data_IF_753114090453
#
_entry.id   IF_753114090453
#
_cell.length_a   1.000
_cell.length_b   1.000
_cell.length_c   1.000
_cell.angle_alpha   90.00
_cell.angle_beta   90.00
_cell.angle_gamma   90.00
#
_symmetry.space_group_name_H-M   'P 1'
#
loop_
_entity.id
_entity.type
_entity.pdbx_description
1 polymer ?
#
# COMPACT_ATOMS: atom_id res chain seq x y z
N UNK A 1 16.01 -10.82 -0.83
CA UNK A 1 15.60 -9.51 -0.61
C UNK A 1 14.93 -9.63 0.60
N UNK A 2 14.80 -9.03 2.08
CA UNK A 2 14.50 -9.75 3.24
C UNK A 2 13.08 -9.17 2.75
N UNK A 3 11.83 -10.47 3.17
CA UNK A 3 10.40 -10.38 3.68
C UNK A 3 9.91 -9.43 4.54
N UNK A 4 8.84 -8.88 4.34
CA UNK A 4 8.24 -8.48 5.56
C UNK A 4 6.92 -8.55 5.90
N UNK A 5 6.63 -9.25 7.22
CA UNK A 5 5.53 -8.94 7.27
C UNK A 5 4.52 -8.19 8.11
N UNK A 6 3.29 -7.84 7.69
CA UNK A 6 2.74 -6.44 8.37
C UNK A 6 1.68 -6.60 8.61
N UNK A 7 1.34 -6.43 9.76
CA UNK A 7 -0.23 -6.61 10.81
C UNK A 7 -0.87 -5.32 10.46
N UNK A 8 -2.29 -5.46 10.47
CA UNK A 8 -2.31 -4.36 10.64
C UNK A 8 -3.05 -4.10 12.44
N UNK A 9 -2.09 -3.15 12.67
CA UNK A 9 -2.56 -2.97 14.61
C UNK A 9 -3.70 -1.77 14.92
N UNK A 10 -4.33 -1.90 16.39
CA UNK A 10 -4.98 -1.02 16.82
C UNK A 10 -4.44 0.04 17.74
N UNK A 11 -3.57 -0.79 18.82
CA UNK A 11 -2.78 -0.82 19.30
C UNK A 11 -1.12 -0.53 19.24
N UNK A 12 -0.45 0.44 19.36
CA UNK A 12 1.52 -0.01 19.01
C UNK A 12 1.69 -0.72 19.35
N UNK A 13 1.54 -1.62 20.24
CA UNK A 13 1.61 -2.57 21.23
C UNK A 13 1.39 -4.16 20.41
N UNK A 14 0.32 -4.10 19.78
CA UNK A 14 -0.02 -5.69 18.63
C UNK A 14 0.99 -5.84 18.12
N UNK A 15 1.87 -5.41 17.82
CA UNK A 15 2.52 -5.80 16.69
C UNK A 15 3.61 -7.05 17.33
N UNK A 16 3.11 -8.07 17.02
CA UNK A 16 3.69 -9.63 17.57
C UNK A 16 4.48 -9.69 16.62
N UNK A 17 5.21 -10.74 16.85
CA UNK A 17 6.35 -11.56 15.42
C UNK A 17 5.25 -12.33 14.74
N UNK A 18 5.63 -12.86 13.54
CA UNK A 18 4.91 -13.43 12.65
C UNK A 18 4.36 -14.49 13.12
N UNK A 19 5.55 -15.54 12.98
CA UNK A 19 5.51 -16.90 13.24
C UNK A 19 5.01 -17.51 14.79
N UNK A 20 5.54 -16.38 15.55
CA UNK A 20 4.60 -16.45 16.96
C UNK A 20 3.63 -16.74 16.85
N UNK A 21 2.81 -15.20 16.56
CA UNK A 21 1.05 -15.03 16.05
C UNK A 21 0.76 -16.22 15.58
N UNK A 22 0.87 -16.61 14.60
CA UNK A 22 0.79 -18.13 13.64
C UNK A 22 0.78 -18.94 14.75
N UNK A 23 1.63 -19.60 15.27
CA UNK A 23 1.81 -20.81 15.89
C UNK A 23 0.44 -20.97 17.22
N UNK A 24 0.32 -19.55 18.41
CA UNK A 24 -0.49 -19.32 18.63
C UNK A 24 -1.90 -19.60 17.85
N UNK A 25 -2.27 -18.72 17.21
CA UNK A 25 -3.69 -18.98 16.42
C UNK A 25 -3.86 -20.37 16.32
N UNK A 26 -3.16 -21.41 15.37
CA UNK A 26 -3.45 -22.47 15.23
C UNK A 26 -3.15 -23.72 16.05
N UNK A 27 -2.47 -23.85 17.52
CA UNK A 27 -3.14 -23.94 18.71
C UNK A 27 -4.31 -23.61 19.20
N UNK A 28 -5.01 -22.21 19.16
CA UNK A 28 -6.01 -21.82 19.56
C UNK A 28 -6.98 -22.23 18.60
N UNK A 29 -6.70 -23.11 17.60
CA UNK A 29 -7.85 -24.08 16.41
C UNK A 29 -8.03 -22.41 15.39
N UNK A 30 -7.72 -21.22 15.62
CA UNK A 30 -7.52 -20.24 14.68
C UNK A 30 -6.77 -19.98 13.49
N UNK A 31 -7.50 -19.39 12.20
CA UNK A 31 -6.41 -19.33 10.97
C UNK A 31 -5.79 -17.83 10.93
N UNK A 32 -4.66 -17.74 10.25
CA UNK A 32 -3.89 -16.67 9.95
C UNK A 32 -4.17 -16.47 8.09
N UNK A 33 -4.46 -15.23 7.72
CA UNK A 33 -4.75 -14.76 6.35
C UNK A 33 -3.12 -13.92 6.06
N UNK A 34 -2.45 -14.42 5.15
CA UNK A 34 -1.76 -13.96 4.45
C UNK A 34 -1.91 -13.21 3.36
N UNK A 35 -2.22 -12.03 2.83
CA UNK A 35 -1.62 -11.32 1.73
C UNK A 35 -0.85 -11.10 1.43
N UNK A 36 -0.71 -11.23 0.14
CA UNK A 36 0.18 -10.91 -0.95
C UNK A 36 0.95 -9.62 -1.75
N UNK A 37 1.62 -8.93 -1.16
CA UNK A 37 1.73 -7.72 -2.10
C UNK A 37 2.27 -8.01 -3.73
N UNK A 38 1.99 -7.47 -4.55
CA UNK A 38 2.25 -7.34 -5.95
C UNK A 38 3.90 -7.81 -6.08
N UNK A 39 4.73 -7.19 -5.36
CA UNK A 39 5.98 -7.76 -5.37
C UNK A 39 6.23 -9.15 -5.28
N UNK A 40 5.44 -9.94 -4.37
CA UNK A 40 5.93 -11.17 -3.38
C UNK A 40 5.30 -11.74 -5.26
N UNK A 41 4.29 -12.21 -5.56
CA UNK A 41 3.55 -12.47 -6.31
C UNK A 41 4.71 -12.43 -8.15
N UNK A 42 5.12 -11.12 -8.44
CA UNK A 42 6.56 -10.90 -9.49
C UNK A 42 7.15 -11.92 -8.96
N UNK A 43 7.96 -11.70 -7.87
CA UNK A 43 9.25 -12.54 -7.58
C UNK A 43 8.64 -14.46 -7.50
N UNK A 44 7.91 -14.69 -7.12
CA UNK A 44 7.57 -15.87 -7.18
C UNK A 44 7.75 -16.56 -8.94
N UNK A 45 6.90 -15.24 -9.68
CA UNK A 45 6.87 -15.49 -10.91
C UNK A 45 8.28 -15.80 -12.08
N UNK A 46 8.93 -14.52 -11.62
CA UNK A 46 10.71 -14.93 -11.85
C UNK A 46 11.09 -15.83 -12.13
N UNK A 47 10.66 -16.61 -11.01
CA UNK A 47 11.49 -18.20 -10.25
C UNK A 47 10.85 -19.22 -10.67
N UNK A 48 9.50 -19.55 -11.17
CA UNK A 48 9.00 -20.22 -11.23
C UNK A 48 8.22 -20.24 -12.92
N UNK A 49 8.25 -19.00 -12.91
CA UNK A 49 7.52 -18.65 -14.67
C UNK A 49 9.02 -19.29 -15.56
N UNK A 50 10.26 -19.31 -14.81
CA UNK A 50 11.15 -19.62 -16.04
C UNK A 50 12.10 -20.42 -15.56
N UNK A 51 12.40 -21.84 -15.53
CA UNK A 51 12.97 -22.80 -14.83
C UNK A 51 14.64 -23.10 -15.06
N UNK A 52 15.34 -21.81 -16.07
CA UNK A 52 16.20 -21.58 -16.65
C UNK A 52 17.26 -20.84 -15.65
N UNK A 53 16.48 -19.82 -14.76
CA UNK A 53 17.93 -19.12 -13.74
C UNK A 53 17.73 -19.26 -12.30
N UNK A 54 19.42 -19.67 -12.40
CA UNK A 54 20.15 -20.30 -11.22
C UNK A 54 20.02 -19.09 -10.14
N UNK A 55 18.74 -18.21 -9.83
CA UNK A 55 18.55 -17.39 -8.86
C UNK A 55 17.56 -17.94 -7.71
N UNK A 56 17.58 -19.17 -7.56
CA UNK A 56 16.75 -19.86 -6.42
C UNK A 56 17.14 -19.58 -5.11
N UNK A 57 18.14 -18.92 -5.07
CA UNK A 57 19.03 -18.49 -3.57
C UNK A 57 18.10 -17.27 -2.48
N UNK A 58 16.54 -17.06 -3.09
CA UNK A 58 15.69 -15.79 -2.15
C UNK A 58 14.65 -16.68 -2.00
N UNK A 59 14.14 -17.62 -2.56
CA UNK A 59 13.29 -18.35 -2.28
C UNK A 59 13.08 -19.24 -0.56
N UNK A 60 13.92 -20.17 -0.37
CA UNK A 60 14.14 -20.59 1.22
C UNK A 60 13.16 -20.21 2.20
N UNK A 61 13.86 -18.79 1.88
CA UNK A 61 13.38 -18.33 3.30
C UNK A 61 11.73 -18.02 3.40
N UNK A 62 11.28 -17.62 2.25
CA UNK A 62 10.06 -17.14 2.09
C UNK A 62 8.85 -18.27 1.95
N UNK A 63 9.64 -19.76 1.81
CA UNK A 63 9.13 -21.02 1.82
C UNK A 63 9.02 -21.72 3.10
N UNK A 64 10.12 -21.43 3.86
CA UNK A 64 10.28 -21.82 5.33
C UNK A 64 9.07 -20.85 6.27
N UNK A 65 9.36 -19.45 6.01
CA UNK A 65 7.92 -19.01 6.73
C UNK A 65 6.56 -19.39 6.81
N UNK A 66 6.10 -19.38 5.08
CA UNK A 66 4.95 -19.96 4.70
C UNK A 66 4.51 -21.10 4.90
N UNK A 67 5.94 -21.95 5.19
CA UNK A 67 5.31 -23.54 5.29
C UNK A 67 4.92 -23.73 6.82
N UNK A 68 4.19 -22.92 7.60
CA UNK A 68 3.18 -22.78 9.08
C UNK A 68 1.94 -23.68 8.79
N UNK A 69 1.82 -24.17 9.58
CA UNK A 69 -0.01 -25.06 9.26
C UNK A 69 -0.73 -23.86 9.86
N UNK A 70 -1.56 -24.12 9.01
CA UNK A 70 -2.87 -22.54 9.98
C UNK A 70 -2.78 -21.39 8.83
N UNK A 71 -1.84 -21.50 8.16
CA UNK A 71 -2.02 -19.85 7.22
C UNK A 71 -3.02 -20.38 5.88
N UNK A 72 -3.74 -19.42 5.64
CA UNK A 72 -4.67 -19.11 4.31
C UNK A 72 -4.05 -18.23 3.54
N UNK A 73 -3.06 -18.43 2.38
CA UNK A 73 -2.86 -17.91 1.36
C UNK A 73 -3.48 -17.40 0.32
N UNK A 74 -3.16 -15.47 0.37
CA UNK A 74 -4.55 -14.94 -0.56
C UNK A 74 -3.67 -13.93 -1.07
N UNK A 75 -3.24 -14.33 -2.61
CA UNK A 75 -2.53 -13.35 -3.60
C UNK A 75 -3.92 -12.66 -4.03
N UNK A 76 -5.15 -12.68 -3.86
CA UNK A 76 -6.48 -11.59 -4.80
C UNK A 76 -6.82 -10.28 -4.58
N UNK A 77 -5.87 -9.66 -3.38
CA UNK A 77 -5.71 -8.66 -3.83
C UNK A 77 -3.98 -8.17 -4.76
N UNK A 78 -2.93 -8.56 -4.79
CA UNK A 78 -1.72 -8.35 -6.19
C UNK A 78 -2.30 -8.85 -7.40
N UNK A 79 -3.44 -9.85 -7.48
CA UNK A 79 -4.19 -9.79 -8.70
C UNK A 79 -4.95 -9.20 -9.11
N UNK A 80 -5.41 -8.45 -8.65
CA UNK A 80 -6.87 -7.33 -8.51
C UNK A 80 -6.10 -6.36 -9.41
N UNK A 81 -4.51 -6.31 -8.67
CA UNK A 81 -3.73 -4.86 -8.99
C UNK A 81 -2.75 -5.56 -10.54
N UNK A 82 -2.57 -6.59 -10.74
CA UNK A 82 -2.01 -7.08 -11.88
C UNK A 82 -2.43 -6.66 -12.82
N UNK A 83 -1.38 -6.31 -14.29
CA UNK A 83 -1.50 -6.53 -15.34
C UNK A 83 -2.52 -7.87 -16.02
N UNK A 84 -3.66 -7.78 -16.38
CA UNK A 84 -4.86 -8.54 -17.36
C UNK A 84 -3.29 -10.10 -17.98
N UNK A 85 -2.77 -9.35 -18.67
CA UNK A 85 -1.96 -10.35 -19.62
C UNK A 85 -0.96 -10.90 -18.64
N UNK A 86 -0.39 -10.64 -17.63
CA UNK A 86 0.37 -10.82 -16.48
C UNK A 86 -0.16 -12.07 -15.41
N UNK A 87 -1.18 -12.40 -15.60
CA UNK A 87 -2.33 -12.71 -14.11
C UNK A 87 -2.21 -14.17 -14.52
N UNK A 88 -2.59 -14.47 -16.01
CA UNK A 88 -2.35 -16.60 -15.60
C UNK A 88 -0.89 -16.75 -15.58
N UNK A 89 0.09 -16.37 -15.92
CA UNK A 89 1.18 -17.13 -15.62
C UNK A 89 1.74 -16.16 -13.97
N UNK A 90 1.41 -15.22 -13.49
CA UNK A 90 1.61 -15.70 -12.01
C UNK A 90 0.48 -16.14 -11.17
N UNK A 91 -0.34 -16.38 -11.75
CA UNK A 91 -1.26 -17.43 -11.26
C UNK A 91 -0.68 -18.48 -11.50
N UNK A 92 0.01 -19.21 -12.36
CA UNK A 92 -0.20 -20.89 -12.45
C UNK A 92 1.57 -20.72 -11.92
N UNK A 93 2.45 -19.56 -11.73
CA UNK A 93 3.56 -19.91 -10.79
C UNK A 93 3.46 -19.81 -9.43
N UNK A 94 2.48 -19.07 -9.13
CA UNK A 94 1.61 -18.79 -7.62
C UNK A 94 1.02 -20.14 -7.47
N UNK A 95 0.82 -21.24 -8.03
CA UNK A 95 0.34 -22.57 -7.40
C UNK A 95 1.00 -23.49 -7.68
N UNK A 96 2.16 -23.63 -8.40
CA UNK A 96 3.14 -24.02 -8.62
C UNK A 96 4.20 -24.21 -7.23
N UNK A 97 4.25 -22.52 -6.43
CA UNK A 97 4.77 -22.13 -5.42
C UNK A 97 4.32 -23.04 -4.17
N UNK A 98 3.11 -22.58 -4.18
CA UNK A 98 1.42 -22.98 -2.92
C UNK A 98 2.20 -25.14 -2.99
N UNK A 99 2.20 -25.56 -4.45
CA UNK A 99 2.27 -26.83 -4.75
C UNK A 99 3.76 -27.51 -3.56
N UNK A 100 4.32 -26.58 -3.75
CA UNK A 100 5.63 -27.03 -3.09
C UNK A 100 5.85 -26.60 -1.78
N UNK A 101 5.17 -25.97 -1.01
CA UNK A 101 4.97 -26.03 0.57
C UNK A 101 4.64 -26.61 1.57
N UNK A 102 3.49 -27.44 0.91
CA UNK A 102 2.90 -28.74 1.86
C UNK A 102 2.05 -29.33 1.22
N UNK A 103 1.81 -30.21 0.64
CA UNK A 103 0.62 -31.19 0.08
C UNK A 103 -1.03 -30.62 1.14
N UNK A 104 -0.67 -30.23 2.10
CA UNK A 104 -2.02 -29.86 2.78
C UNK A 104 -2.63 -28.61 2.69
N UNK A 105 -1.41 -27.85 1.79
CA UNK A 105 -2.36 -26.29 1.36
C UNK A 105 -3.49 -26.96 0.00
N UNK A 106 -3.31 -27.52 -0.66
CA UNK A 106 -3.77 -27.79 -2.08
C UNK A 106 -5.31 -28.17 -1.72
N UNK A 107 -5.59 -28.50 -0.55
CA UNK A 107 -6.83 -28.66 -0.27
C UNK A 107 -7.35 -27.76 0.47
N UNK A 108 -7.00 -27.12 1.37
CA UNK A 108 -7.59 -25.40 1.80
C UNK A 108 -8.47 -25.11 1.42
N UNK A 109 -9.68 -25.06 2.02
CA UNK A 109 -11.02 -24.85 1.70
C UNK A 109 -11.33 -23.59 1.27
N UNK A 110 -10.34 -22.12 1.78
CA UNK A 110 -10.20 -21.25 1.35
C UNK A 110 -9.53 -21.22 0.34
N UNK A 111 -8.86 -21.46 -0.27
CA UNK A 111 -7.69 -21.22 -1.54
C UNK A 111 -8.53 -21.04 -2.56
N UNK A 112 -8.96 -20.03 -3.06
CA UNK A 112 -9.84 -19.24 -3.69
C UNK A 112 -9.79 -18.02 -4.66
N UNK A 113 -8.91 -18.72 -6.01
CA UNK A 113 -8.69 -17.88 -6.80
C UNK A 113 -8.45 -18.18 -8.19
N UNK A 114 -10.02 -18.65 -8.91
CA UNK A 114 -9.89 -19.12 -10.04
C UNK A 114 -9.79 -18.30 -11.20
N UNK A 115 -8.52 -17.87 -12.49
CA UNK A 115 -8.57 -17.27 -13.02
C UNK A 115 -9.83 -16.78 -14.29
N UNK A 116 -10.75 -17.92 -13.86
CA UNK A 116 -11.70 -17.72 -14.92
C UNK A 116 -12.81 -16.34 -14.68
N UNK A 117 -12.87 -16.22 -13.37
CA UNK A 117 -13.72 -14.92 -12.59
C UNK A 117 -13.69 -13.85 -12.83
N UNK A 118 -12.09 -13.50 -13.70
CA UNK A 118 -12.19 -11.81 -13.96
C UNK A 118 -11.37 -12.00 -15.41
N UNK A 119 -12.66 -10.96 -16.52
CA UNK A 119 -12.52 -10.39 -16.92
C UNK A 119 -11.74 -10.82 -18.65
N UNK A 120 -11.79 -10.63 -19.58
CA UNK A 120 -11.71 -11.04 -21.29
C UNK A 120 -10.29 -10.75 -21.63
N UNK A 121 -9.04 -11.33 -21.68
CA UNK A 121 -7.83 -10.94 -22.20
C UNK A 121 -7.93 -10.54 -23.42
N UNK A 122 -7.63 -9.10 -23.43
CA UNK A 122 -7.44 -8.61 -24.43
C UNK A 122 -6.11 -8.49 -24.74
N UNK A 123 -5.52 -8.91 -26.31
CA UNK A 123 -3.92 -8.44 -26.27
C UNK A 123 -4.26 -6.95 -26.50
N UNK A 124 -3.18 -6.53 -26.00
CA UNK A 124 -2.60 -5.31 -26.87
C UNK A 124 -1.51 -5.00 -25.99
N UNK A 125 -0.19 -4.59 -26.62
CA UNK A 125 1.68 -4.24 -26.39
C UNK A 125 1.91 -3.66 -24.72
N UNK A 126 2.91 -3.95 -24.66
CA UNK A 126 3.39 -3.13 -23.27
C UNK A 126 3.51 -1.88 -22.59
N UNK A 127 2.69 -1.04 -22.94
CA UNK A 127 2.06 -0.04 -22.77
C UNK A 127 1.84 0.42 -20.98
N UNK A 128 2.84 0.66 -20.01
CA UNK A 128 2.63 1.32 -18.84
C UNK A 128 1.24 1.38 -18.63
N UNK A 129 1.06 0.93 -17.49
CA UNK A 129 -0.73 0.23 -16.75
C UNK A 129 -1.07 2.01 -16.03
N UNK A 130 -2.35 2.28 -16.90
CA UNK A 130 -2.74 3.53 -16.83
C UNK A 130 -3.80 3.83 -15.71
N UNK A 131 -4.29 4.83 -15.10
CA UNK A 131 -5.52 4.51 -14.20
C UNK A 131 -6.45 4.85 -14.48
N UNK A 132 -6.32 5.30 -15.89
CA UNK A 132 -7.62 5.72 -17.27
C UNK A 132 -8.50 4.54 -17.90
N UNK A 133 -7.46 3.26 -17.70
CA UNK A 133 -7.43 2.20 -18.48
C UNK A 133 -8.18 1.26 -17.40
N UNK A 134 -8.48 1.77 -15.97
CA UNK A 134 -9.03 0.64 -14.87
C UNK A 134 -10.72 0.94 -15.51
N UNK A 135 -11.84 0.03 -14.71
CA UNK A 135 -13.18 -0.17 -15.69
C UNK A 135 -13.28 1.29 -13.99
N UNK A 136 -14.93 1.53 -14.73
CA UNK A 136 -15.45 3.08 -14.32
C UNK A 136 -15.55 3.28 -12.84
N UNK A 137 -16.25 1.58 -11.62
CA UNK A 137 -16.26 1.28 -10.51
C UNK A 137 -14.74 1.50 -9.92
N UNK A 138 -14.05 1.00 -10.51
CA UNK A 138 -12.65 0.73 -10.00
C UNK A 138 -11.91 2.04 -10.10
N UNK A 139 -12.31 3.13 -11.05
CA UNK A 139 -11.66 4.72 -10.77
C UNK A 139 -12.40 5.31 -9.94
N UNK A 140 -14.03 4.98 -9.77
CA UNK A 140 -14.65 5.99 -9.11
C UNK A 140 -14.29 5.79 -7.64
N UNK A 141 -13.95 4.47 -7.09
CA UNK A 141 -12.88 3.69 -5.91
C UNK A 141 -11.42 4.67 -5.41
N UNK A 142 -10.87 4.72 -6.74
CA UNK A 142 -9.47 5.21 -6.95
C UNK A 142 -9.38 6.50 -6.75
N UNK A 143 -10.27 7.38 -7.34
CA UNK A 143 -10.03 8.30 -7.49
C UNK A 143 -9.71 10.11 -7.10
N UNK A 144 -9.80 9.32 -6.04
CA UNK A 144 -9.63 10.64 -4.54
C UNK A 144 -8.29 10.33 -4.28
N UNK A 145 -7.79 8.69 -4.03
CA UNK A 145 -6.26 8.66 -3.32
C UNK A 145 -5.46 8.85 -4.86
N UNK A 146 -5.49 8.63 -5.77
CA UNK A 146 -5.14 9.16 -7.28
C UNK A 146 -4.79 10.77 -7.47
N UNK A 147 -5.94 11.46 -6.89
CA UNK A 147 -5.67 12.75 -7.03
C UNK A 147 -4.57 13.56 -5.95
N UNK A 148 -4.68 12.65 -4.80
CA UNK A 148 -4.03 12.80 -3.06
C UNK A 148 -2.51 12.31 -3.58
N UNK A 149 -2.41 11.13 -4.33
CA UNK A 149 -0.98 10.84 -4.75
C UNK A 149 0.00 11.78 -6.01
N UNK A 150 -0.82 12.50 -6.90
CA UNK A 150 -0.79 13.48 -8.15
C UNK A 150 -0.06 14.51 -7.32
N UNK A 151 -1.25 15.73 -6.13
CA UNK A 151 -0.74 16.38 -5.47
C UNK A 151 0.71 16.44 -4.06
N UNK A 152 0.68 15.20 -4.20
CA UNK A 152 2.27 15.00 -3.34
C UNK A 152 3.00 15.53 -4.25
N UNK A 153 3.04 15.38 -5.42
CA UNK A 153 3.99 16.03 -6.16
C UNK A 153 3.84 16.85 -6.90
N UNK A 154 3.11 17.61 -6.77
CA UNK A 154 2.83 18.78 -7.50
C UNK A 154 3.83 19.66 -6.35
N UNK A 155 3.65 19.33 -5.00
CA UNK A 155 3.70 20.19 -3.49
C UNK A 155 5.52 19.99 -3.76
N UNK A 156 5.78 18.50 -3.81
CA UNK A 156 7.58 18.29 -3.58
C UNK A 156 8.04 19.34 -4.77
N UNK A 157 7.68 19.87 -5.89
CA UNK A 157 8.64 20.52 -6.48
C UNK A 157 8.81 22.21 -5.92
N UNK A 158 7.34 22.48 -5.15
CA UNK A 158 7.33 23.81 -4.91
C UNK A 158 8.46 23.98 -4.05
N UNK A 159 8.79 25.73 -4.00
CA UNK A 159 9.95 26.23 -2.43
C UNK A 159 8.88 26.89 -1.65
N UNK A 160 9.19 26.22 -0.50
CA UNK A 160 8.24 26.80 1.07
C UNK A 160 8.83 25.83 2.17
N UNK A 161 8.30 26.79 3.31
CA UNK A 161 8.73 25.60 4.44
C UNK A 161 7.82 24.29 4.75
N UNK A 162 8.13 23.28 5.06
CA UNK A 162 8.11 21.89 5.69
C UNK A 162 6.69 21.98 5.74
N UNK A 163 5.82 22.51 6.58
CA UNK A 163 4.56 22.72 7.57
C UNK A 163 4.27 23.26 6.34
N UNK A 164 4.28 24.11 5.29
CA UNK A 164 3.66 24.90 4.49
C UNK A 164 3.26 24.16 3.84
N UNK A 165 4.14 23.19 2.95
CA UNK A 165 3.76 22.57 1.90
C UNK A 165 3.23 21.72 2.32
N UNK A 166 2.94 20.59 3.86
CA UNK A 166 1.98 20.06 4.14
C UNK A 166 1.05 20.74 3.98
N UNK A 167 0.34 21.96 5.27
CA UNK A 167 -0.72 22.45 5.00
C UNK A 167 -1.36 22.67 3.26
N UNK A 168 -0.68 23.24 2.03
CA UNK A 168 -1.35 23.36 1.62
C UNK A 168 -1.75 21.93 0.55
N UNK A 169 -0.88 21.08 0.49
CA UNK A 169 -1.28 19.85 0.33
C UNK A 169 -2.57 19.06 0.75
N UNK A 170 -2.94 18.97 2.52
CA UNK A 170 -3.76 19.03 3.02
C UNK A 170 -5.14 19.70 2.26
N UNK A 171 -5.03 20.98 2.21
CA UNK A 171 -6.23 21.92 1.96
C UNK A 171 -6.25 21.58 0.54
N UNK A 172 -5.44 21.46 -0.11
CA UNK A 172 -6.09 20.82 -1.83
C UNK A 172 -6.40 19.43 -2.14
N UNK A 173 -6.03 18.43 -1.14
CA UNK A 173 -6.43 16.66 -0.88
C UNK A 173 -8.02 17.14 -0.70
N UNK A 174 -7.98 18.00 0.76
CA UNK A 174 -9.14 18.29 0.61
C UNK A 174 -10.10 18.28 0.11
N UNK A 175 -9.96 19.55 -0.84
CA UNK A 175 -10.60 20.86 -1.82
C UNK A 175 -11.34 20.01 -2.40
N UNK A 176 -9.92 18.87 -3.33
CA UNK A 176 -10.07 18.22 -4.66
C UNK A 176 -10.77 17.35 -4.59
N UNK A 177 -10.43 16.46 -3.25
CA UNK A 177 -11.00 14.73 -3.35
C UNK A 177 -12.69 14.92 -2.55
N UNK A 178 -12.85 15.70 -1.68
CA UNK A 178 -14.12 16.12 -0.78
C UNK A 178 -13.63 15.33 0.51
N UNK A 179 -12.34 14.70 0.66
CA UNK A 179 -12.53 14.00 1.72
C UNK A 179 -10.99 13.80 2.69
N UNK A 180 -10.66 13.62 3.58
CA UNK A 180 -9.52 13.64 4.51
C UNK A 180 -8.96 12.46 3.99
N UNK A 181 -7.77 12.10 3.99
CA UNK A 181 -7.01 11.29 3.01
C UNK A 181 -6.01 11.03 3.97
N UNK A 182 -6.02 9.87 5.28
CA UNK A 182 -5.10 10.21 6.47
C UNK A 182 -4.29 9.45 6.37
N UNK A 183 -3.72 7.98 5.35
CA UNK A 183 -2.57 7.62 5.20
C UNK A 183 -1.77 8.32 4.50
N UNK A 184 -2.41 9.21 2.87
CA UNK A 184 -1.69 9.94 2.47
C UNK A 184 -0.96 11.10 3.09
N UNK A 185 -1.89 11.47 3.95
CA UNK A 185 -1.15 12.59 4.53
C UNK A 185 0.05 12.51 5.49
N UNK A 186 0.11 11.23 5.99
CA UNK A 186 1.15 10.62 7.14
C UNK A 186 2.37 10.69 5.85
N UNK A 187 1.94 10.51 4.81
CA UNK A 187 3.13 10.12 3.56
C UNK A 187 3.48 11.69 3.09
N UNK A 188 2.55 12.62 2.76
CA UNK A 188 2.98 13.65 2.37
C UNK A 188 3.93 14.52 3.90
N UNK A 189 3.85 13.98 4.92
CA UNK A 189 4.39 14.44 6.26
C UNK A 189 5.74 14.13 6.66
N UNK A 190 6.03 12.44 6.02
CA UNK A 190 7.45 12.31 5.61
C UNK A 190 8.05 12.70 4.41
N UNK A 191 7.55 13.29 3.27
CA UNK A 191 7.74 13.64 1.97
C UNK A 191 8.27 14.74 2.14
N UNK A 192 7.41 15.77 2.86
CA UNK A 192 7.96 17.46 3.37
C UNK A 192 8.75 17.37 4.11
N UNK A 193 8.90 16.68 4.73
CA UNK A 193 9.58 16.92 6.01
C UNK A 193 11.22 17.14 5.22
N UNK A 194 12.11 17.73 6.04
CA UNK A 194 13.77 18.14 6.10
C UNK A 194 14.13 17.99 6.11
N UNK A 195 14.61 16.57 5.66
CA UNK A 195 15.93 15.77 6.30
C UNK A 195 17.42 15.46 6.35
N UNK A 196 17.73 17.27 6.38
CA UNK A 196 18.46 17.44 6.68
C UNK A 196 19.03 17.96 7.98
N UNK A 197 17.49 17.92 9.11
CA UNK A 197 18.02 17.93 10.20
C UNK A 197 18.27 16.85 10.51
N UNK A 198 17.89 15.37 10.26
CA UNK A 198 18.24 14.51 10.72
C UNK A 198 19.86 13.75 10.80
N UNK A 199 20.63 13.60 11.60
CA UNK A 199 21.96 12.83 11.63
C UNK A 199 22.05 11.79 10.77
N UNK A 200 23.08 11.67 10.16
CA UNK A 200 22.79 10.57 9.73
C UNK A 200 23.17 8.93 10.52
N UNK A 201 22.11 7.99 10.29
CA UNK A 201 21.76 7.29 10.90
C UNK A 201 20.38 6.23 10.80
N UNK A 202 20.19 5.46 11.86
CA UNK A 202 18.73 4.71 11.69
C UNK A 202 17.38 5.70 11.53
N UNK A 203 17.29 6.75 11.80
CA UNK A 203 15.91 7.41 11.91
C UNK A 203 15.70 7.79 10.22
N UNK A 204 17.42 8.57 10.05
CA UNK A 204 17.76 9.02 8.61
C UNK A 204 17.08 8.38 7.06
N UNK A 205 17.59 7.02 7.46
CA UNK A 205 17.57 5.84 6.74
C UNK A 205 16.14 5.65 6.74
N UNK A 206 15.29 5.51 7.74
CA UNK A 206 14.16 5.20 7.75
C UNK A 206 13.34 6.49 7.02
N UNK A 207 13.48 7.54 7.24
CA UNK A 207 12.55 8.63 6.77
C UNK A 207 12.61 8.21 5.24
N UNK A 208 14.64 8.27 4.69
CA UNK A 208 14.69 8.22 3.33
C UNK A 208 13.42 7.08 2.58
N UNK A 209 13.82 5.81 3.27
CA UNK A 209 13.15 4.33 2.77
C UNK A 209 11.79 5.26 2.53
N UNK A 210 10.88 5.30 3.62
CA UNK A 210 9.66 5.87 3.32
C UNK A 210 9.62 6.41 1.80
N UNK A 211 10.12 8.25 1.99
CA UNK A 211 9.99 9.42 1.24
C UNK A 211 10.66 8.24 -0.65
N UNK A 212 11.28 7.71 -0.43
CA UNK A 212 11.82 7.35 -1.91
C UNK A 212 10.86 6.25 -2.71
N UNK A 213 10.20 5.38 -1.36
CA UNK A 213 8.97 4.70 -2.21
C UNK A 213 7.94 5.26 -2.60
N UNK A 214 7.48 6.58 -1.89
CA UNK A 214 6.40 6.87 -1.79
C UNK A 214 6.34 8.58 -3.00
N UNK A 215 7.85 8.44 -3.69
CA UNK A 215 8.58 9.50 -4.47
C UNK A 215 9.11 9.10 -5.76
N UNK A 216 8.89 7.89 -6.02
CA UNK A 216 9.94 6.98 -7.03
C UNK A 216 9.92 8.51 -8.31
N UNK A 217 10.76 8.66 -9.20
CA UNK A 217 10.67 9.44 -10.35
C UNK A 217 9.88 8.76 -11.23
N UNK A 218 9.71 10.12 -12.16
CA UNK A 218 9.00 9.63 -13.57
C UNK A 218 9.42 10.78 -14.59
N UNK A 219 9.99 10.60 -15.56
CA UNK A 219 10.25 11.06 -17.07
C UNK A 219 9.18 11.53 -17.79
N UNK A 220 8.17 10.81 -17.59
CA UNK A 220 6.81 10.56 -18.62
C UNK A 220 5.75 10.23 -18.32
N UNK A 221 4.61 11.25 -18.98
CA UNK A 221 3.15 10.87 -17.99
C UNK A 221 2.83 9.62 -18.18
N UNK A 222 3.00 8.52 -18.92
CA UNK A 222 2.49 7.30 -18.92
C UNK A 222 3.34 6.46 -17.39
N UNK A 223 4.77 6.85 -17.51
CA UNK A 223 5.32 6.26 -16.48
C UNK A 223 5.18 7.04 -14.85
N UNK A 224 4.72 8.50 -15.06
CA UNK A 224 3.93 9.22 -13.60
C UNK A 224 2.36 8.35 -13.52
N UNK A 225 1.57 8.45 -14.46
CA UNK A 225 0.54 7.34 -14.14
C UNK A 225 1.07 5.84 -13.10
N UNK A 226 1.83 5.61 -14.26
CA UNK A 226 1.84 3.93 -13.14
C UNK A 226 2.43 4.10 -12.08
N UNK A 227 3.66 5.18 -12.01
CA UNK A 227 3.85 4.79 -10.53
C UNK A 227 2.76 5.46 -9.39
N UNK A 228 1.83 6.65 -9.88
CA UNK A 228 1.12 7.11 -8.68
C UNK A 228 0.09 6.06 -8.94
N UNK A 229 -0.67 4.87 -9.77
CA UNK A 229 -1.13 4.08 -9.32
C UNK A 229 -0.93 3.19 -8.65
N UNK A 230 0.48 2.73 -8.60
CA UNK A 230 1.31 1.50 -7.86
C UNK A 230 0.95 2.33 -6.53
N UNK A 231 1.75 3.30 -6.07
CA UNK A 231 1.46 4.31 -4.80
C UNK A 231 -0.07 4.09 -3.96
N UNK A 232 -1.16 4.49 -5.57
CA UNK A 232 -2.43 4.20 -4.68
C UNK A 232 -2.93 2.53 -4.30
N UNK A 233 -2.52 1.89 -4.73
CA UNK A 233 -2.80 0.43 -4.56
C UNK A 233 -2.11 0.05 -3.25
N UNK A 234 -0.74 0.44 -2.89
CA UNK A 234 -0.08 0.37 -1.35
C UNK A 234 -1.02 0.53 -0.87
N UNK A 235 -1.27 1.41 -0.90
CA UNK A 235 -2.62 2.28 0.47
C UNK A 235 -3.78 1.99 0.65
N UNK A 236 -3.92 1.09 -0.32
CA UNK A 236 -5.35 0.50 -0.42
C UNK A 236 -5.50 -0.87 -0.02
N UNK A 237 -4.33 -1.52 -0.38
CA UNK A 237 -4.02 -3.13 0.55
C UNK A 237 -3.61 -3.05 2.05
N UNK A 238 -2.71 -1.85 2.31
CA UNK A 238 -3.06 -1.82 3.57
C UNK A 238 -4.41 -1.67 4.36
N UNK A 239 -4.99 -0.63 3.45
CA UNK A 239 -6.17 -0.54 3.82
C UNK A 239 -7.54 -1.56 4.32
N UNK A 240 -7.31 -1.86 2.89
CA UNK A 240 -8.21 -3.95 3.07
C UNK A 240 -8.02 -4.70 3.85
N UNK A 241 -6.59 -5.01 3.95
CA UNK A 241 -5.64 -6.46 4.65
C UNK A 241 -6.47 -5.81 6.57
N UNK A 242 -6.60 -4.10 6.70
CA UNK A 242 -7.55 -3.64 8.08
C UNK A 242 -8.58 -3.80 7.72
N UNK A 243 -9.55 -3.81 6.73
CA UNK A 243 -11.00 -4.12 6.70
C UNK A 243 -11.23 -5.06 6.54
N UNK A 244 -10.23 -6.41 6.54
CA UNK A 244 -10.44 -8.18 6.13
C UNK A 244 -10.37 -8.22 7.83
N UNK A 245 -9.34 -7.71 8.90
CA UNK A 245 -8.61 -8.02 9.89
C UNK A 245 -9.63 -7.81 10.80
N UNK A 246 -10.39 -6.60 10.76
CA UNK A 246 -11.34 -6.00 11.78
C UNK A 246 -13.14 -6.36 11.45
N UNK A 247 -13.41 -6.14 9.84
CA UNK A 247 -15.14 -6.55 9.65
C UNK A 247 -15.51 -7.91 9.70
N UNK A 248 -14.55 -8.85 9.68
CA UNK A 248 -14.96 -10.22 9.22
C UNK A 248 -15.93 -10.97 11.07
N UNK A 249 -16.88 -11.39 11.04
CA UNK A 249 -17.47 -12.84 12.12
C UNK A 249 -16.68 -13.73 12.81
N UNK A 250 -15.22 -13.77 11.69
CA UNK A 250 -14.53 -14.71 12.21
C UNK A 250 -13.11 -13.84 12.90
N UNK A 251 -12.50 -13.71 14.23
CA UNK A 251 -11.11 -13.29 14.70
C UNK A 251 -10.63 -13.98 13.63
N UNK A 252 -10.25 -13.10 12.46
CA UNK A 252 -9.01 -13.29 11.29
C UNK A 252 -8.34 -12.93 11.36
N UNK A 253 -6.94 -13.14 11.47
CA UNK A 253 -5.32 -12.56 12.04
C UNK A 253 -4.82 -12.17 10.36
N UNK A 254 -4.95 -11.09 10.38
CA UNK A 254 -4.45 -10.31 8.78
C UNK A 254 -2.88 -10.38 8.81
N UNK A 255 -2.16 -10.48 7.71
CA UNK A 255 -0.55 -10.17 7.00
C UNK A 255 -1.08 -9.80 5.67
N UNK A 256 0.14 -8.69 6.06
CA UNK A 256 0.95 -8.15 3.78
C UNK A 256 1.91 -8.73 4.45
N UNK A 257 2.65 -9.61 3.39
CA UNK A 257 3.55 -10.03 2.82
C UNK A 257 4.19 -9.19 1.80
N UNK A 258 5.27 -8.45 2.51
CA UNK A 258 6.06 -7.63 1.37
C UNK A 258 7.80 -7.42 1.11
N UNK A 259 8.12 -7.18 -0.16
CA UNK A 259 9.57 -6.77 0.01
C UNK A 259 10.14 -5.61 -0.12
N UNK A 260 8.81 -4.96 -0.04
CA UNK A 260 8.91 -3.15 -0.22
C UNK A 260 9.13 -2.86 1.67
N UNK A 261 10.74 -2.47 1.96
CA UNK A 261 10.75 -1.96 3.12
C UNK A 261 10.18 -0.54 3.17
N UNK A 262 10.11 0.44 2.42
CA UNK A 262 9.79 1.50 1.98
C UNK A 262 7.91 1.83 2.61
N UNK A 263 7.10 0.92 1.76
CA UNK A 263 6.19 0.13 2.87
C UNK A 263 6.14 -0.22 4.18
N UNK A 264 6.70 -1.13 4.38
CA UNK A 264 7.42 -1.45 5.65
C UNK A 264 7.05 -1.12 7.00
N UNK A 265 8.29 0.09 6.55
CA UNK A 265 8.58 0.95 7.37
C UNK A 265 7.43 2.09 7.42
N UNK A 266 6.66 2.48 6.15
CA UNK A 266 5.45 3.03 6.58
C UNK A 266 4.38 2.47 7.43
N UNK A 267 4.02 1.09 7.52
CA UNK A 267 3.17 1.06 8.20
C UNK A 267 3.57 0.91 9.68
N UNK A 268 4.50 0.69 10.13
CA UNK A 268 5.20 1.17 11.40
C UNK A 268 4.88 2.31 11.90
N UNK A 269 4.81 3.40 11.10
CA UNK A 269 4.39 4.80 11.39
C UNK A 269 2.69 5.28 11.90
N UNK A 270 1.97 3.95 11.56
CA UNK A 270 0.50 4.50 12.64
C UNK A 270 -0.04 3.07 13.07
N UNK A 271 -1.20 2.74 13.55
CA UNK A 271 -2.13 2.38 14.08
C UNK A 271 -3.57 2.75 13.76
N UNK A 272 -4.09 1.93 13.87
CA UNK A 272 -5.70 2.17 13.56
C UNK A 272 -6.31 2.70 14.38
N UNK A 273 -7.48 3.25 14.58
CA UNK A 273 -8.06 3.97 15.30
C UNK A 273 -9.34 3.43 15.30
N UNK A 274 -10.45 3.04 16.54
CA UNK A 274 -11.58 1.99 16.70
C UNK A 274 -12.31 3.32 16.48
N UNK A 275 -12.32 4.36 17.28
CA UNK A 275 -12.87 5.60 17.44
C UNK A 275 -13.31 6.26 16.53
N UNK A 276 -12.82 6.49 15.17
CA UNK A 276 -13.08 7.23 13.77
C UNK A 276 -13.36 5.99 12.52
N UNK A 277 -14.90 6.33 12.57
CA UNK A 277 -14.97 5.49 11.18
C UNK A 277 -15.08 6.21 10.25
N UNK A 278 -14.31 5.57 8.76
CA UNK A 278 -14.80 6.78 7.59
C UNK A 278 -16.51 6.37 6.82
N UNK A 279 -17.36 7.22 6.02
CA UNK A 279 -18.29 7.41 5.75
C UNK A 279 -18.21 6.60 4.50
N UNK A 280 -17.48 5.39 4.03
CA UNK A 280 -17.65 4.33 3.24
C UNK A 280 -16.98 3.05 4.38
N UNK A 281 -17.61 3.49 5.19
CA UNK A 281 -17.53 1.83 6.64
C UNK A 281 -15.19 1.50 6.70
N UNK A 282 -14.83 2.11 5.73
CA UNK A 282 -13.59 1.48 5.65
C UNK A 282 -12.68 2.13 6.81
N UNK A 283 -11.58 1.98 8.12
CA UNK A 283 -11.68 2.94 9.18
C UNK A 283 -10.64 3.85 8.53
N UNK A 284 -10.73 5.48 8.83
CA UNK A 284 -10.23 6.68 8.17
C UNK A 284 -9.81 7.45 9.49
N UNK A 285 -9.34 6.92 10.51
CA UNK A 285 -8.20 7.48 11.17
C UNK A 285 -7.43 6.73 11.46
N UNK A 286 -6.03 6.51 11.47
CA UNK A 286 -5.37 6.19 12.29
C UNK A 286 -4.46 7.25 13.20
N UNK A 287 -3.99 6.45 14.68
CA UNK A 287 -3.07 6.97 15.25
C UNK A 287 -1.57 7.13 14.70
N UNK A 288 -1.13 8.49 14.94
CA UNK A 288 0.05 8.49 14.07
C UNK A 288 1.13 7.81 15.46
N UNK A 289 1.84 6.77 14.67
CA UNK A 289 3.03 6.82 15.88
C UNK A 289 4.61 7.26 15.28
N UNK A 290 5.50 7.16 16.30
CA UNK A 290 6.84 7.93 16.36
C UNK A 290 7.78 6.37 16.55
N UNK A 291 8.17 6.21 15.65
CA UNK A 291 8.77 4.59 15.65
C UNK A 291 10.40 5.25 16.32
N UNK A 292 10.69 6.35 16.27
CA UNK A 292 11.92 7.35 16.66
C UNK A 292 11.95 8.11 17.86
N UNK A 293 12.90 8.06 18.98
CA UNK A 293 11.99 8.98 19.76
C UNK A 293 12.43 10.75 19.53
N UNK A 294 13.63 10.81 18.62
CA UNK A 294 13.88 11.86 17.82
C UNK A 294 11.84 12.60 17.35
N UNK A 295 11.97 11.65 17.36
CA UNK A 295 10.15 12.14 16.02
C UNK A 295 9.47 13.06 17.35
N UNK A 296 9.44 12.51 18.18
CA UNK A 296 8.07 13.20 19.50
C UNK A 296 8.75 14.53 19.82
N UNK A 297 9.95 14.89 19.75
CA UNK A 297 10.86 16.02 20.56
C UNK A 297 10.66 17.10 19.63
N UNK A 298 10.93 16.54 18.25
CA UNK A 298 11.20 17.51 16.52
C UNK A 298 9.38 18.34 16.81
N UNK A 299 9.68 19.86 16.53
CA UNK A 299 8.57 20.52 16.38
C UNK A 299 8.26 20.68 15.26
N UNK A 300 8.23 19.91 14.42
CA UNK A 300 7.86 19.47 12.56
C UNK A 300 6.96 18.55 12.85
N UNK A 301 7.25 17.30 13.64
CA UNK A 301 6.11 16.14 13.77
C UNK A 301 5.24 16.72 14.91
N UNK A 302 5.29 17.29 15.46
CA UNK A 302 4.62 17.77 16.93
C UNK A 302 3.21 18.74 16.04
N UNK A 303 3.93 19.99 15.61
CA UNK A 303 3.02 20.82 14.55
C UNK A 303 2.34 19.68 13.66
N UNK A 304 3.19 19.05 13.13
CA UNK A 304 2.24 18.70 11.44
C UNK A 304 1.31 17.48 12.17
N UNK A 305 1.22 16.72 13.16
CA UNK A 305 0.15 16.04 13.84
C UNK A 305 -0.73 16.87 13.97
N UNK A 306 -1.13 17.63 15.12
CA UNK A 306 -1.87 18.60 15.40
C UNK A 306 -2.82 19.10 14.24
N UNK A 307 -1.95 19.63 13.04
CA UNK A 307 -2.33 19.88 11.63
C UNK A 307 -3.22 18.18 11.30
N UNK A 308 -2.82 17.16 10.96
CA UNK A 308 -3.53 16.41 10.49
C UNK A 308 -4.83 15.77 11.67
N UNK A 309 -4.76 15.81 12.82
CA UNK A 309 -5.69 15.83 13.70
C UNK A 309 -7.06 16.87 13.43
N UNK A 310 -6.36 17.65 12.99
CA UNK A 310 -7.81 18.80 12.93
C UNK A 310 -8.19 18.81 11.34
N UNK A 311 -7.59 18.37 10.10
CA UNK A 311 -8.09 17.83 9.04
C UNK A 311 -9.31 16.34 9.76
N UNK A 312 -8.14 15.79 10.62
CA UNK A 312 -9.52 14.31 10.77
C UNK A 312 -10.71 14.21 10.88
N UNK A 313 -11.05 15.89 11.50
CA UNK A 313 -12.26 16.27 11.83
C UNK A 313 -13.39 16.85 10.80
N UNK A 314 -12.73 17.28 9.55
CA UNK A 314 -13.24 17.90 8.60
C UNK A 314 -14.69 16.93 8.10
N UNK A 315 -15.73 17.92 7.64
CA UNK A 315 -16.81 17.02 7.11
C UNK A 315 -16.68 16.43 5.49
N UNK A 316 -16.89 15.20 5.05
CA UNK A 316 -16.92 14.99 3.86
C UNK A 316 -18.23 15.31 2.89
N UNK A 317 -17.11 15.39 2.05
CA UNK A 317 -18.13 16.05 0.94
C UNK A 317 -17.72 14.79 -0.44
N UNK A 318 -19.22 14.60 -1.23
CA UNK A 318 -19.18 13.57 -2.01
C UNK A 318 -19.04 14.92 -3.56
N UNK A 319 -18.27 13.96 -4.60
CA UNK A 319 -18.41 14.75 -5.98
C UNK A 319 -18.27 13.58 -7.14
N UNK A 320 -18.92 13.88 -8.43
CA UNK A 320 -19.47 13.27 -9.12
C UNK A 320 -18.08 12.25 -10.24
N UNK A 321 -18.06 11.20 -9.77
CA UNK A 321 -16.87 10.78 -11.03
C UNK A 321 -16.50 11.94 -12.23
N UNK A 322 -17.00 12.66 -12.97
CA UNK A 322 -16.43 13.15 -13.95
C UNK A 322 -16.12 14.47 -13.35
N UNK A 323 -16.44 15.32 -12.45
CA UNK A 323 -15.89 16.24 -11.75
C UNK A 323 -13.92 15.89 -11.49
N UNK A 324 -14.61 14.47 -10.32
CA UNK A 324 -12.92 14.36 -10.00
C UNK A 324 -11.84 13.94 -11.01
N UNK A 325 -12.49 13.18 -11.99
CA UNK A 325 -11.81 12.95 -12.66
C UNK A 325 -11.34 14.18 -13.86
N UNK A 326 -11.82 14.85 -14.10
CA UNK A 326 -11.84 16.80 -14.85
C UNK A 326 -10.46 17.05 -13.63
N UNK A 327 -10.10 17.27 -12.05
CA UNK A 327 -9.25 17.22 -11.80
C UNK A 327 -8.24 16.91 -11.85
N UNK A 328 -8.55 15.43 -11.98
CA UNK A 328 -7.20 14.73 -11.60
C UNK A 328 -6.22 14.78 -13.27
N UNK A 329 -6.95 15.26 -14.61
CA UNK A 329 -6.27 15.52 -15.72
C UNK A 329 -5.79 17.14 -15.57
N UNK A 330 -6.57 17.67 -14.73
CA UNK A 330 -5.85 19.36 -14.68
C UNK A 330 -4.29 18.90 -13.66
N UNK A 331 -4.01 18.04 -13.01
CA UNK A 331 -2.88 17.87 -12.32
C UNK A 331 -1.73 17.28 -13.02
N UNK A 332 -2.12 15.99 -13.68
CA UNK A 332 -1.51 15.86 -14.79
C UNK A 332 -1.04 16.50 -15.55
N UNK A 333 -2.01 17.34 -16.30
CA UNK A 333 -1.31 18.20 -17.54
C UNK A 333 -0.44 19.18 -16.82
N UNK A 334 -0.64 19.83 -15.47
CA UNK A 334 0.11 20.52 -14.25
C UNK A 334 1.71 19.84 -14.37
N UNK A 335 2.08 18.53 -13.83
CA UNK A 335 3.01 17.68 -13.86
C UNK A 335 3.43 17.64 -14.97
N UNK A 336 3.03 17.41 -16.10
CA UNK A 336 3.10 17.24 -17.20
C UNK A 336 4.24 18.18 -17.91
N UNK A 337 3.99 19.58 -17.89
CA UNK A 337 5.03 21.15 -17.61
C UNK A 337 6.42 20.74 -16.97
N UNK A 338 6.40 19.85 -15.93
CA UNK A 338 7.15 19.91 -15.15
C UNK A 338 8.02 17.74 -15.42
N UNK A 339 7.49 17.43 -16.37
CA UNK A 339 8.24 16.62 -16.76
C UNK A 339 9.70 16.62 -17.69
N UNK A 340 9.22 17.70 -18.60
CA UNK A 340 10.34 18.24 -20.01
C UNK A 340 11.11 19.20 -19.60
N UNK A 341 11.66 18.86 -18.26
CA UNK A 341 12.31 20.61 -18.14
C UNK A 341 13.69 20.04 -17.86
#
# INVERSE_FOLDING_TARGET
MANHFLKPVRYPDDNGDFHSNVRSNWEGGRLTNVCFDLNILARISEIFGNPSSAEMHDLPELRQELALPGLILNPGFAYREMDPQKLLGNWEAFEHFVSSLSPAYRNTPDATWTPELSWSVGQADDAPRSFWALPEAKREYLIGFYIAQLLLRVGRKALGEPQTMLLAYLNDSYRLSGQFLPLEARIAQFVYFDRSRVPAGAWSKFCRDIRENFTKSASTLPRLQSVVLNQVLDTVLLRSAQALHYRTSLESDVWIVTQDRGMANFASTFCYSPDHRSSIGLYSAFMTLSPFPEMDTDPYWRETDAMIDHFADAPRRTFELPYLETRARQIEEQLKHQLGG
#
